data_IF_298517990858
#
_entry.id   IF_298517990858
#
_cell.length_a   1.000
_cell.length_b   1.000
_cell.length_c   1.000
_cell.angle_alpha   90.00
_cell.angle_beta   90.00
_cell.angle_gamma   90.00
#
_symmetry.space_group_name_H-M   'P 1'
#
loop_
_entity.id
_entity.type
_entity.pdbx_description
1 polymer ?
#
# COMPACT_ATOMS: atom_id res chain seq x y z
N UNK A 1 13.79 18.91 19.78
CA UNK A 1 12.69 19.11 18.52
C UNK A 1 13.11 19.58 17.39
N UNK A 2 12.96 18.82 16.16
CA UNK A 2 13.52 19.44 15.01
C UNK A 2 11.86 20.42 14.68
N UNK A 3 12.00 21.62 14.29
CA UNK A 3 11.77 22.60 13.73
C UNK A 3 11.11 22.60 12.49
N UNK A 4 10.44 22.66 11.43
CA UNK A 4 10.31 22.99 9.87
C UNK A 4 9.80 24.72 9.97
N UNK A 5 10.34 25.25 8.87
CA UNK A 5 9.79 26.12 8.81
C UNK A 5 8.30 26.23 7.96
N UNK A 6 7.32 27.25 8.60
CA UNK A 6 6.47 27.27 7.95
C UNK A 6 5.81 27.18 6.53
N UNK A 7 6.90 27.48 6.00
CA UNK A 7 6.90 27.17 4.44
C UNK A 7 7.56 26.04 3.85
N UNK A 8 7.94 24.96 4.85
CA UNK A 8 8.09 23.50 4.32
C UNK A 8 6.83 22.72 5.33
N UNK A 9 6.07 23.24 5.38
CA UNK A 9 5.42 22.19 6.19
C UNK A 9 4.26 21.38 5.10
N UNK A 10 3.80 21.79 3.98
CA UNK A 10 2.99 21.57 3.18
C UNK A 10 4.02 20.04 2.16
N UNK A 11 5.77 20.58 1.81
CA UNK A 11 6.62 19.53 1.91
C UNK A 11 6.93 18.37 2.85
N UNK A 12 6.65 18.64 3.62
CA UNK A 12 6.94 17.44 5.32
C UNK A 12 5.74 16.58 5.00
N UNK A 13 6.51 15.32 4.34
CA UNK A 13 6.12 13.89 4.74
C UNK A 13 7.07 13.33 5.36
N UNK A 14 6.27 12.99 6.71
CA UNK A 14 6.73 11.93 7.43
C UNK A 14 7.57 10.83 6.93
N UNK A 15 8.61 10.40 6.73
CA UNK A 15 9.27 9.33 6.15
C UNK A 15 8.61 8.34 6.92
N UNK A 16 8.14 7.40 6.15
CA UNK A 16 7.86 6.38 6.61
C UNK A 16 9.30 5.16 6.67
N UNK A 17 9.11 3.93 7.42
CA UNK A 17 10.47 3.42 7.64
C UNK A 17 10.64 2.57 6.63
N UNK A 18 9.19 2.25 5.61
CA UNK A 18 9.55 1.76 4.16
C UNK A 18 8.84 2.85 2.86
N UNK A 19 9.76 2.61 1.99
CA UNK A 19 9.49 2.98 0.74
C UNK A 19 8.85 2.11 -0.42
N UNK A 20 7.75 2.31 -0.59
CA UNK A 20 7.55 1.58 -1.57
C UNK A 20 7.78 1.91 -3.25
N UNK A 21 7.95 0.54 -4.08
CA UNK A 21 7.83 1.21 -5.33
C UNK A 21 6.41 1.27 -6.10
N UNK A 22 6.31 2.59 -6.24
CA UNK A 22 4.80 2.75 -6.98
C UNK A 22 4.82 2.84 -8.20
N UNK A 23 3.65 2.60 -9.23
CA UNK A 23 3.73 2.76 -10.69
C UNK A 23 2.50 2.68 -11.00
N UNK A 24 1.98 3.58 -10.81
CA UNK A 24 0.69 4.23 -10.77
C UNK A 24 -0.26 4.62 -11.89
N UNK A 25 0.49 4.67 -13.23
CA UNK A 25 -0.33 5.26 -14.60
C UNK A 25 0.23 4.12 -15.07
N UNK A 26 -0.86 3.78 -16.82
CA UNK A 26 -0.55 3.13 -17.55
C UNK A 26 0.60 3.22 -18.55
N UNK A 27 2.25 2.38 -18.37
CA UNK A 27 3.02 2.89 -18.96
C UNK A 27 4.25 2.75 -18.27
N UNK A 28 3.52 2.90 -16.77
CA UNK A 28 4.83 3.69 -15.99
C UNK A 28 6.00 2.52 -15.99
N UNK A 29 7.15 2.92 -15.83
CA UNK A 29 8.44 1.85 -16.21
C UNK A 29 8.92 2.59 -14.60
N UNK A 30 9.82 1.45 -14.41
CA UNK A 30 10.82 1.78 -13.45
C UNK A 30 12.25 1.26 -13.60
N UNK A 31 13.72 1.44 -13.45
CA UNK A 31 14.34 0.57 -13.50
C UNK A 31 14.83 -0.03 -12.43
N UNK A 32 15.04 -1.43 -12.32
CA UNK A 32 15.17 -1.71 -10.22
C UNK A 32 16.09 -3.16 -11.13
N UNK A 33 17.02 -3.36 -9.58
CA UNK A 33 17.71 -4.52 -9.30
C UNK A 33 16.83 -5.50 -8.37
N UNK A 34 16.69 -6.47 -8.71
CA UNK A 34 15.68 -7.49 -7.59
C UNK A 34 16.63 -8.34 -6.51
N UNK A 35 16.18 -8.64 -5.41
CA UNK A 35 17.04 -9.36 -4.31
C UNK A 35 16.94 -10.64 -4.31
N UNK A 36 17.04 -10.94 -5.67
CA UNK A 36 16.68 -12.34 -6.09
C UNK A 36 18.03 -13.17 -6.47
N UNK A 37 18.75 -14.13 -6.23
CA UNK A 37 19.36 -15.30 -6.37
C UNK A 37 18.78 -16.38 -7.38
N UNK A 38 17.75 -16.87 -6.05
CA UNK A 38 17.13 -18.71 -6.61
C UNK A 38 15.83 -17.76 -6.17
N UNK A 39 14.79 -18.64 -6.35
CA UNK A 39 13.62 -19.05 -6.45
C UNK A 39 13.31 -19.18 -4.94
N UNK A 40 14.14 -19.47 -3.97
CA UNK A 40 13.75 -19.82 -2.68
C UNK A 40 14.51 -18.48 -1.45
N UNK A 41 13.98 -17.24 -2.17
CA UNK A 41 14.74 -15.63 -1.66
C UNK A 41 13.40 -15.21 -2.31
N UNK A 42 12.60 -15.61 -2.84
CA UNK A 42 11.03 -15.15 -3.24
C UNK A 42 9.83 -15.69 -1.91
N UNK A 43 9.42 -14.78 -1.06
CA UNK A 43 8.76 -15.04 0.04
C UNK A 43 7.72 -14.90 -0.06
N UNK A 44 6.42 -15.43 0.41
CA UNK A 44 5.25 -15.16 0.51
C UNK A 44 4.57 -15.54 1.47
N UNK A 45 3.78 -14.51 1.95
CA UNK A 45 3.21 -13.81 2.93
C UNK A 45 1.53 -13.81 3.03
N UNK A 46 0.88 -14.73 3.74
CA UNK A 46 -0.07 -14.81 4.36
C UNK A 46 -0.49 -13.95 5.48
N UNK A 47 -1.62 -12.93 4.65
CA UNK A 47 -1.52 -11.88 5.48
C UNK A 47 -3.45 -11.47 5.30
N UNK A 48 -3.43 -10.66 6.40
CA UNK A 48 -5.12 -10.49 6.77
C UNK A 48 -4.74 -8.97 6.69
N UNK A 49 -5.02 -8.25 5.77
CA UNK A 49 -5.55 -6.37 5.79
C UNK A 49 -6.34 -6.01 6.79
N UNK A 50 -5.71 -5.51 7.96
CA UNK A 50 -6.82 -4.92 8.40
C UNK A 50 -6.85 -3.45 8.94
N UNK A 51 -7.91 -2.53 9.14
CA UNK A 51 -8.50 -1.52 9.56
C UNK A 51 -8.37 -1.16 10.75
N UNK A 52 -7.72 -0.22 11.40
CA UNK A 52 -7.92 0.59 12.69
C UNK A 52 -8.59 1.20 12.73
N UNK A 53 -9.16 1.45 14.20
CA UNK A 53 -10.33 2.72 14.27
C UNK A 53 -10.24 4.19 13.69
N UNK A 54 -8.20 4.25 14.32
CA UNK A 54 -7.96 5.65 13.63
C UNK A 54 -8.15 5.51 11.78
N UNK A 55 -8.72 4.74 11.06
CA UNK A 55 -8.02 4.38 9.86
C UNK A 55 -6.97 3.71 9.02
N UNK A 56 -5.30 3.88 9.88
CA UNK A 56 -4.38 3.20 9.36
C UNK A 56 -4.98 1.95 9.29
N UNK A 57 -4.17 1.22 7.69
CA UNK A 57 -4.59 -0.02 7.30
C UNK A 57 -3.06 -0.74 8.02
N UNK A 58 -2.64 -1.98 7.92
CA UNK A 58 -1.85 -2.38 8.36
C UNK A 58 -1.87 -4.27 7.93
N UNK A 59 -1.13 -5.04 7.33
CA UNK A 59 -0.83 -5.87 7.24
C UNK A 59 -0.95 -7.18 8.41
N UNK A 60 -1.63 -8.08 8.64
CA UNK A 60 -0.96 -8.53 9.99
C UNK A 60 -1.04 -10.50 9.75
N UNK A 61 -0.30 -10.94 10.04
CA UNK A 61 0.22 -12.60 9.67
C UNK A 61 -0.71 -13.35 10.19
N UNK A 62 -1.20 -14.33 9.02
CA UNK A 62 -2.08 -15.18 9.62
C UNK A 62 -1.48 -16.40 10.30
N UNK A 63 -1.98 -16.19 11.52
CA UNK A 63 -1.58 -18.01 12.79
C UNK A 63 -1.71 -19.18 11.83
N UNK A 64 -2.69 -19.45 10.56
CA UNK A 64 -2.94 -20.63 10.11
C UNK A 64 -2.18 -21.00 8.82
N UNK A 65 -1.64 -22.15 8.73
CA UNK A 65 -1.20 -22.80 7.58
C UNK A 65 -2.53 -23.45 6.90
N UNK A 66 -2.20 -23.85 5.52
CA UNK A 66 -3.04 -23.88 4.71
C UNK A 66 -3.80 -24.97 4.97
N UNK A 67 -3.55 -25.95 5.72
CA UNK A 67 -3.81 -27.24 5.76
C UNK A 67 -4.99 -27.17 7.73
N UNK A 68 -4.22 -26.32 8.01
CA UNK A 68 -4.97 -25.93 9.18
C UNK A 68 -6.36 -25.26 9.85
N UNK A 69 -7.55 -26.33 10.62
CA UNK A 69 -8.75 -25.05 10.90
C UNK A 69 -8.59 -23.93 10.61
N UNK A 70 -10.27 -23.38 10.56
CA UNK A 70 -9.63 -22.11 9.91
C UNK A 70 -10.58 -21.56 11.42
N UNK A 71 -10.23 -21.90 12.88
CA UNK A 71 -10.66 -21.38 14.15
C UNK A 71 -9.44 -21.25 14.78
N UNK A 72 -8.03 -21.45 14.06
CA UNK A 72 -6.81 -21.15 14.96
C UNK A 72 -6.24 -20.03 14.63
N UNK A 73 -7.15 -19.45 13.76
CA UNK A 73 -6.57 -17.67 13.28
C UNK A 73 -7.77 -17.08 13.89
N UNK A 74 -8.26 -15.88 14.66
CA UNK A 74 -9.30 -15.65 15.12
C UNK A 74 -9.84 -14.38 13.85
N UNK A 75 -9.03 -14.13 12.78
CA UNK A 75 -9.14 -13.26 11.50
C UNK A 75 -10.04 -14.24 10.38
N UNK A 76 -9.28 -15.21 10.57
CA UNK A 76 -9.75 -16.07 9.61
C UNK A 76 -11.18 -16.97 10.15
N UNK A 77 -11.58 -16.87 11.32
CA UNK A 77 -12.87 -16.98 11.86
C UNK A 77 -13.97 -16.03 11.36
N UNK A 78 -13.49 -14.72 11.40
CA UNK A 78 -14.29 -13.81 11.55
C UNK A 78 -14.38 -13.30 10.07
N UNK A 79 -13.48 -13.94 9.20
CA UNK A 79 -13.16 -13.35 7.60
C UNK A 79 -14.48 -14.28 6.91
N UNK A 80 -15.25 -15.26 8.00
CA UNK A 80 -16.61 -16.02 7.19
C UNK A 80 -17.82 -14.97 7.43
N UNK A 81 -17.57 -14.51 7.99
CA UNK A 81 -19.00 -13.10 8.22
C UNK A 81 -18.10 -11.93 7.43
N UNK A 82 -16.92 -11.16 7.62
CA UNK A 82 -16.51 -9.96 7.35
C UNK A 82 -15.44 -10.07 6.22
N UNK A 83 -15.82 -10.48 4.88
CA UNK A 83 -15.17 -10.23 3.69
C UNK A 83 -13.98 -9.75 4.07
N UNK A 84 -13.92 -8.39 4.85
CA UNK A 84 -12.53 -7.36 4.93
C UNK A 84 -11.50 -8.14 5.15
N UNK A 85 -11.79 -9.16 6.13
CA UNK A 85 -10.81 -9.85 6.87
C UNK A 85 -10.30 -11.28 6.31
N UNK A 86 -10.23 -11.65 5.13
CA UNK A 86 -10.17 -12.64 4.42
C UNK A 86 -8.85 -12.15 4.49
N UNK A 87 -7.68 -13.89 4.21
CA UNK A 87 -6.53 -13.66 3.64
C UNK A 87 -6.14 -13.22 2.22
N UNK A 88 -5.27 -12.75 2.38
CA UNK A 88 -4.32 -12.66 0.74
C UNK A 88 -2.95 -13.19 1.18
N UNK A 89 -2.72 -13.40 -0.30
CA UNK A 89 -1.20 -13.88 -0.36
C UNK A 89 -0.77 -12.76 -0.71
N UNK A 90 0.28 -12.41 -0.52
CA UNK A 90 1.22 -11.22 -0.83
C UNK A 90 2.67 -11.68 -0.93
N UNK A 91 3.66 -11.00 -2.04
CA UNK A 91 4.63 -10.77 -2.13
C UNK A 91 5.33 -9.56 -1.76
N UNK A 92 6.57 -9.29 -1.03
CA UNK A 92 7.15 -7.90 -0.14
C UNK A 92 8.26 -7.68 -0.88
N UNK A 93 8.65 -7.79 -2.25
CA UNK A 93 9.80 -7.59 -2.99
C UNK A 93 11.05 -6.80 -2.83
N UNK A 94 11.89 -6.72 -1.82
CA UNK A 94 12.83 -5.90 -2.12
C UNK A 94 13.34 -5.52 -3.29
N UNK A 95 13.52 -4.61 -3.99
CA UNK A 95 14.26 -3.85 -5.00
C UNK A 95 14.88 -2.56 -4.63
N UNK A 96 16.04 -2.43 -5.07
CA UNK A 96 16.89 -1.57 -5.34
C UNK A 96 16.59 -0.16 -6.46
N UNK A 97 16.08 0.43 -6.44
CA UNK A 97 15.51 1.32 -7.42
C UNK A 97 16.85 2.11 -7.80
N UNK A 98 17.30 1.88 -9.30
CA UNK A 98 18.19 2.73 -10.31
C UNK A 98 18.15 3.88 -10.30
N UNK A 99 16.85 4.50 -10.17
CA UNK A 99 16.31 5.92 -10.18
C UNK A 99 17.53 6.73 -9.20
N UNK A 100 17.44 6.43 -7.90
CA UNK A 100 17.45 7.20 -6.99
C UNK A 100 18.28 6.20 -5.72
N UNK A 101 18.65 5.13 -6.23
CA UNK A 101 19.48 4.31 -5.39
C UNK A 101 19.36 3.97 -4.05
N UNK A 102 17.55 3.53 -4.15
CA UNK A 102 17.35 3.10 -2.70
C UNK A 102 16.34 1.97 -3.17
N UNK A 103 16.55 1.44 -1.63
CA UNK A 103 15.85 0.06 -1.36
C UNK A 103 14.00 0.70 -1.21
N UNK A 104 13.35 0.07 -1.67
CA UNK A 104 12.15 -0.06 -2.19
C UNK A 104 11.18 -1.25 -1.77
N UNK A 105 10.18 -1.20 -1.29
CA UNK A 105 9.44 -2.34 -1.55
C UNK A 105 8.20 -2.76 -2.42
N UNK A 106 7.94 -3.51 -3.18
CA UNK A 106 7.68 -3.75 -4.48
C UNK A 106 6.29 -4.83 -4.23
N UNK A 107 5.05 -4.42 -3.59
CA UNK A 107 4.09 -5.38 -3.30
C UNK A 107 3.85 -5.80 -4.10
N UNK A 108 3.33 -7.13 -4.32
CA UNK A 108 2.64 -8.03 -5.23
C UNK A 108 1.49 -9.45 -4.77
N UNK A 109 0.51 -9.52 -5.88
CA UNK A 109 -0.14 -10.59 -5.21
C UNK A 109 0.44 -11.73 -6.08
N UNK A 110 -0.22 -12.82 -5.52
CA UNK A 110 -0.07 -14.79 -6.08
C UNK A 110 0.74 -14.63 -7.85
N UNK A 111 -0.44 -13.58 -8.52
CA UNK A 111 0.18 -13.84 -10.14
C UNK A 111 1.31 -13.14 -10.31
N UNK A 112 1.82 -12.01 -10.09
CA UNK A 112 2.70 -12.08 -10.40
C UNK A 112 4.14 -12.97 -10.01
N UNK A 113 3.88 -14.24 -9.22
CA UNK A 113 4.66 -15.25 -8.96
C UNK A 113 5.24 -15.78 -10.72
N UNK A 114 4.48 -16.19 -10.90
CA UNK A 114 4.41 -16.82 -11.96
C UNK A 114 4.81 -15.55 -13.20
N UNK A 115 4.87 -14.38 -13.42
CA UNK A 115 6.05 -13.89 -14.57
C UNK A 115 7.39 -13.86 -13.91
N UNK A 116 7.54 -13.50 -12.68
CA UNK A 116 9.14 -13.53 -11.67
C UNK A 116 9.50 -14.49 -11.74
N UNK A 117 9.03 -16.01 -11.57
CA UNK A 117 9.38 -17.37 -11.57
C UNK A 117 10.07 -17.52 -13.22
N UNK A 118 9.02 -17.43 -14.11
CA UNK A 118 10.17 -17.46 -15.25
C UNK A 118 10.98 -16.72 -15.76
N UNK A 119 11.50 -15.56 -15.08
CA UNK A 119 12.74 -14.72 -15.40
C UNK A 119 13.93 -15.27 -14.52
N UNK A 120 13.28 -15.61 -12.99
CA UNK A 120 14.46 -16.32 -12.60
C UNK A 120 14.91 -17.85 -12.40
N UNK A 121 14.07 -18.36 -13.16
CA UNK A 121 14.47 -19.48 -14.12
C UNK A 121 16.16 -19.27 -15.44
N UNK A 122 15.48 -18.62 -15.77
CA UNK A 122 16.19 -18.08 -17.16
C UNK A 122 17.40 -17.14 -16.86
N UNK A 123 17.61 -16.21 -15.79
CA UNK A 123 18.62 -14.99 -15.79
C UNK A 123 19.18 -15.48 -14.03
N UNK A 124 19.16 -16.31 -14.00
CA UNK A 124 19.65 -16.75 -12.67
C UNK A 124 21.45 -16.51 -12.34
N UNK A 125 21.29 -15.78 -11.14
CA UNK A 125 20.91 -15.30 -10.01
C UNK A 125 20.25 -13.47 -10.53
N UNK A 126 19.11 -13.62 -10.64
CA UNK A 126 18.11 -11.96 -10.82
C UNK A 126 18.75 -10.80 -10.47
N UNK A 127 19.30 -10.78 -9.38
CA UNK A 127 20.34 -9.99 -8.77
C UNK A 127 21.32 -8.87 -9.77
N UNK A 128 21.65 -10.01 -10.45
CA UNK A 128 22.69 -9.65 -12.00
C UNK A 128 22.39 -8.86 -12.95
N UNK A 129 21.23 -8.66 -13.07
CA UNK A 129 20.17 -8.39 -14.40
C UNK A 129 19.61 -7.10 -13.66
N UNK A 130 19.54 -5.61 -13.87
CA UNK A 130 19.09 -4.59 -14.45
C UNK A 130 17.77 -5.42 -14.89
N UNK A 131 16.56 -4.71 -14.19
CA UNK A 131 14.74 -5.46 -14.91
C UNK A 131 14.68 -3.71 -14.93
N UNK A 132 13.74 -3.89 -16.04
CA UNK A 132 12.34 -2.64 -16.46
C UNK A 132 11.39 -3.06 -15.68
N UNK A 133 10.44 -3.27 -14.67
CA UNK A 133 9.46 -3.19 -14.81
C UNK A 133 8.22 -2.22 -15.04
N UNK A 134 7.26 -2.80 -16.21
CA UNK A 134 6.00 -1.52 -16.88
C UNK A 134 4.93 -2.31 -16.43
N UNK A 135 4.10 -1.11 -15.62
CA UNK A 135 2.89 -1.38 -15.47
C UNK A 135 1.90 -0.92 -16.54
N UNK A 136 1.14 -2.77 -16.87
CA UNK A 136 0.20 -2.65 -17.85
C UNK A 136 -1.53 -2.65 -17.09
N UNK A 137 -2.12 -1.72 -18.03
CA UNK A 137 -3.65 -1.66 -17.08
C UNK A 137 -4.12 0.02 -16.51
N UNK A 138 -5.54 0.39 -16.65
CA UNK A 138 -6.08 1.27 -16.30
C UNK A 138 -5.83 1.50 -14.94
N UNK A 139 -5.71 2.93 -14.39
CA UNK A 139 -5.71 3.41 -13.19
C UNK A 139 -6.80 3.04 -12.37
N UNK A 140 -6.81 2.03 -10.93
CA UNK A 140 -7.53 1.80 -10.46
C UNK A 140 -8.32 0.13 -10.92
N UNK A 141 -7.86 -0.27 -12.25
CA UNK A 141 -8.53 -1.54 -12.73
C UNK A 141 -7.75 -3.02 -11.88
N UNK A 142 -8.43 -3.67 -11.47
CA UNK A 142 -8.37 -4.77 -11.24
C UNK A 142 -7.11 -5.63 -12.12
N UNK A 143 -7.45 -5.53 -13.47
CA UNK A 143 -6.99 -6.29 -14.81
C UNK A 143 -5.41 -5.62 -14.93
N UNK A 144 -4.95 -4.98 -13.79
CA UNK A 144 -3.43 -4.51 -13.94
C UNK A 144 -2.50 -5.68 -14.13
N UNK A 145 -1.58 -5.90 -15.16
CA UNK A 145 -0.49 -6.33 -15.36
C UNK A 145 0.79 -5.49 -14.86
N UNK A 146 1.86 -6.34 -14.60
CA UNK A 146 3.04 -6.00 -14.48
C UNK A 146 4.41 -6.63 -15.32
N UNK A 147 4.79 -6.70 -16.12
CA UNK A 147 5.53 -7.44 -16.59
C UNK A 147 7.21 -6.88 -16.19
N UNK A 148 7.98 -7.62 -16.02
CA UNK A 148 9.73 -7.90 -15.95
C UNK A 148 9.82 -8.21 -17.16
N UNK A 149 11.31 -6.92 -17.50
CA UNK A 149 12.23 -7.09 -18.55
C UNK A 149 13.57 -7.13 -18.11
N UNK A 150 14.49 -8.10 -17.75
CA UNK A 150 15.77 -8.56 -17.60
C UNK A 150 16.71 -7.50 -18.75
N UNK A 151 17.34 -7.10 -18.61
CA UNK A 151 18.52 -6.46 -19.36
C UNK A 151 19.14 -6.56 -19.56
N UNK A 152 20.36 -6.12 -19.93
CA UNK A 152 21.85 -6.97 -20.11
C UNK A 152 22.27 -7.70 -18.97
N UNK A 153 22.86 -8.54 -18.67
CA UNK A 153 24.05 -8.99 -17.33
C UNK A 153 24.72 -7.99 -17.34
N UNK A 154 25.27 -7.60 -16.26
CA UNK A 154 26.11 -6.57 -15.95
C UNK A 154 27.51 -7.30 -15.77
N UNK A 155 28.60 -6.82 -15.96
CA UNK A 155 29.97 -7.05 -16.34
C UNK A 155 30.56 -8.20 -15.09
N UNK A 156 30.65 -7.32 -14.02
CA UNK A 156 30.54 -7.60 -12.60
C UNK A 156 29.35 -8.37 -11.65
N UNK A 157 29.96 -9.27 -11.20
CA UNK A 157 28.87 -10.35 -11.17
C UNK A 157 28.25 -9.50 -9.15
N UNK A 158 27.13 -8.91 -9.24
CA UNK A 158 26.54 -8.75 -7.93
C UNK A 158 26.05 -9.43 -7.44
N UNK A 159 26.49 -8.97 -5.70
CA UNK A 159 25.70 -10.51 -5.23
C UNK A 159 24.79 -9.62 -4.13
N UNK A 160 24.09 -10.32 -3.61
CA UNK A 160 23.13 -9.35 -2.80
C UNK A 160 23.73 -8.76 -1.15
N UNK A 161 25.01 -9.35 -0.98
CA UNK A 161 25.72 -8.68 0.23
C UNK A 161 26.39 -7.54 -0.14
N UNK A 162 26.35 -7.10 -1.56
CA UNK A 162 27.37 -5.72 -2.06
C UNK A 162 26.03 -5.19 -2.13
N UNK A 163 24.63 -5.06 -1.85
CA UNK A 163 23.85 -4.31 -2.02
C UNK A 163 23.33 -3.70 -1.10
N UNK A 164 22.60 -2.97 -0.96
CA UNK A 164 22.50 -2.16 -0.05
C UNK A 164 21.11 -2.77 1.34
N UNK A 165 21.25 -2.64 2.63
CA UNK A 165 20.20 -3.41 3.33
C UNK A 165 19.16 -3.09 3.08
N UNK A 166 18.50 -4.85 3.40
CA UNK A 166 16.80 -5.27 3.06
C UNK A 166 16.54 -4.73 3.89
N UNK A 167 14.97 -3.88 4.05
CA UNK A 167 14.34 -3.15 5.26
C UNK A 167 13.47 -4.36 5.19
N UNK A 168 13.42 -4.32 7.20
CA UNK A 168 12.90 -6.20 8.27
C UNK A 168 11.33 -5.86 7.92
N UNK A 169 10.67 -6.46 7.43
CA UNK A 169 9.32 -6.52 6.96
C UNK A 169 8.46 -6.88 8.15
N UNK A 170 8.87 -8.10 8.99
CA UNK A 170 8.18 -8.53 10.31
C UNK A 170 8.03 -7.28 11.48
N UNK A 171 7.21 -7.56 11.77
CA UNK A 171 6.99 -6.31 12.83
C UNK A 171 7.54 -4.83 12.56
N UNK A 172 7.46 -4.54 11.28
CA UNK A 172 7.54 -3.34 11.08
C UNK A 172 6.41 -3.24 9.70
N UNK A 173 6.81 -3.55 8.29
CA UNK A 173 5.11 -3.64 8.04
C UNK A 173 4.18 -4.93 7.74
N UNK A 174 4.38 -6.20 8.35
CA UNK A 174 3.70 -6.69 8.56
C UNK A 174 3.29 -7.29 9.92
N UNK A 175 2.15 -6.66 10.75
CA UNK A 175 2.73 -7.25 12.47
C UNK A 175 1.97 -8.55 12.60
N UNK A 176 3.65 -8.84 13.53
CA UNK A 176 3.19 -10.24 13.78
C UNK A 176 1.97 -10.26 15.27
N UNK A 177 1.00 -10.92 15.07
CA UNK A 177 -0.04 -10.74 16.06
C UNK A 177 -0.43 -12.24 16.71
N UNK A 178 -0.30 -12.49 18.25
CA UNK A 178 -0.71 -13.65 18.85
C UNK A 178 -2.15 -13.73 18.81
N UNK A 179 -2.67 -14.94 19.44
CA UNK A 179 -3.98 -15.06 19.30
C UNK A 179 -4.75 -13.89 19.77
N UNK A 180 -4.44 -13.74 21.40
CA UNK A 180 -4.73 -12.94 22.13
C UNK A 180 -4.78 -11.54 21.46
N UNK A 181 -3.77 -10.77 20.74
CA UNK A 181 -3.90 -9.75 20.13
C UNK A 181 -4.52 -9.61 18.90
N UNK A 182 -5.00 -10.61 18.32
CA UNK A 182 -6.32 -10.81 17.53
C UNK A 182 -7.19 -10.63 17.60
N UNK A 183 -7.65 -10.98 18.77
CA UNK A 183 -8.80 -11.17 19.53
C UNK A 183 -9.41 -9.59 20.24
N UNK A 184 -8.49 -8.99 21.04
CA UNK A 184 -8.36 -7.67 21.32
C UNK A 184 -8.71 -6.96 20.47
N UNK A 185 -7.88 -6.81 19.09
CA UNK A 185 -7.62 -5.84 18.05
C UNK A 185 -9.64 -6.13 17.65
N UNK A 186 -10.66 -7.71 17.42
CA UNK A 186 -11.92 -7.63 17.09
C UNK A 186 -12.37 -7.04 18.22
N UNK A 187 -12.15 -6.94 19.30
CA UNK A 187 -13.04 -6.26 20.14
C UNK A 187 -12.92 -5.10 20.02
N UNK A 188 -11.72 -4.33 20.14
CA UNK A 188 -11.42 -2.74 20.37
C UNK A 188 -11.03 -1.98 19.34
N UNK A 189 -10.13 -2.80 18.07
CA UNK A 189 -10.24 -2.02 16.26
C UNK A 189 -9.06 -1.35 17.05
N UNK A 190 -7.80 -1.64 17.76
CA UNK A 190 -6.88 -0.91 18.51
C UNK A 190 -5.43 -1.61 17.75
N UNK A 191 -4.96 -1.35 17.39
CA UNK A 191 -3.14 -2.48 17.31
C UNK A 191 -2.81 -2.28 17.78
N UNK A 192 -1.88 -3.74 18.52
CA UNK A 192 -1.05 -3.72 19.40
C UNK A 192 0.51 -2.79 19.27
N UNK A 193 0.73 -2.31 19.64
CA UNK A 193 2.35 -1.20 20.17
C UNK A 193 1.92 0.01 18.65
N UNK A 194 1.11 0.70 18.41
CA UNK A 194 1.05 1.59 17.66
C UNK A 194 1.17 2.49 18.64
N UNK A 195 2.01 3.63 18.59
CA UNK A 195 1.97 4.86 19.53
C UNK A 195 0.69 5.31 19.17
N UNK A 196 -0.82 4.83 18.87
CA UNK A 196 -2.26 4.51 18.06
C UNK A 196 -3.26 4.86 19.77
N UNK A 197 -2.35 5.85 20.56
CA UNK A 197 -3.57 6.29 21.79
C UNK A 197 -4.65 7.21 21.01
N UNK A 198 -6.12 6.64 21.52
CA UNK A 198 -7.21 7.26 20.91
C UNK A 198 -6.86 8.38 20.89
N UNK A 199 -6.92 9.08 20.19
CA UNK A 199 -7.14 10.76 20.43
C UNK A 199 -8.53 10.77 21.02
N UNK A 200 -8.54 11.52 21.98
CA UNK A 200 -9.74 11.40 22.81
C UNK A 200 -11.07 12.43 21.96
N UNK A 201 -11.37 12.43 21.36
CA UNK A 201 -12.29 13.87 20.77
C UNK A 201 -13.00 14.73 21.64
N UNK A 202 -11.86 15.88 21.40
CA UNK A 202 -11.86 16.61 22.44
C UNK A 202 -13.63 17.19 22.03
N UNK A 203 -14.39 17.08 23.27
CA UNK A 203 -15.82 17.75 22.93
C UNK A 203 -15.84 19.21 21.60
N UNK A 204 -16.56 19.13 20.56
CA UNK A 204 -16.61 20.56 19.50
C UNK A 204 -17.53 21.36 20.22
N UNK A 205 -16.47 22.41 20.58
CA UNK A 205 -17.02 23.66 21.35
C UNK A 205 -17.51 23.89 20.36
N UNK A 206 -19.59 23.99 20.37
CA UNK A 206 -20.72 24.66 20.23
C UNK A 206 -19.92 25.99 20.04
N UNK A 207 -20.11 26.30 18.79
CA UNK A 207 -20.15 27.79 18.78
C UNK A 207 -21.36 28.44 18.97
N UNK A 208 -21.80 28.74 19.84
CA UNK A 208 -23.24 29.21 20.48
C UNK A 208 -23.24 30.73 19.38
N UNK A 209 -24.52 30.69 17.96
CA UNK A 209 -24.44 31.93 17.85
C UNK A 209 -24.80 32.78 18.25
N UNK A 210 -24.63 34.02 17.91
CA UNK A 210 -25.00 35.13 18.82
C UNK A 210 -25.74 36.27 17.00
N UNK A 211 -27.67 35.65 17.28
CA UNK A 211 -27.99 36.76 16.46
C UNK A 211 -28.03 38.17 16.22
N UNK A 212 -27.99 38.68 15.36
CA UNK A 212 -28.47 40.20 15.12
C UNK A 212 -29.13 39.83 13.51
N UNK A 213 -29.94 40.72 13.30
CA UNK A 213 -31.34 40.81 12.81
C UNK A 213 -30.64 42.21 11.95
N UNK A 214 -30.67 42.43 10.95
CA UNK A 214 -31.66 43.23 9.89
C UNK A 214 -31.76 42.93 8.83
N UNK A 215 -32.93 43.02 8.55
CA UNK A 215 -33.97 43.84 7.41
C UNK A 215 -33.76 44.09 6.34
N UNK A 216 -34.74 43.70 5.11
CA UNK A 216 -35.20 44.13 4.45
C UNK A 216 -35.07 44.77 3.50
N UNK A 217 -34.66 44.74 1.95
CA UNK A 217 -35.48 45.23 0.70
C UNK A 217 -35.35 44.23 -0.86
N UNK A 218 -35.41 45.06 -1.70
CA UNK A 218 -37.14 44.02 -2.26
C UNK A 218 -36.44 43.67 -3.55
N UNK A 219 -37.03 42.61 -4.11
CA UNK A 219 -36.90 42.01 -5.56
C UNK A 219 -36.65 43.29 -6.74
N UNK A 220 -35.94 42.23 -7.56
CA UNK A 220 -36.36 42.38 -9.38
C UNK A 220 -36.27 41.71 -10.13
N UNK A 221 -37.22 41.08 -10.45
CA UNK A 221 -37.65 39.92 -11.41
C UNK A 221 -37.04 40.43 -12.81
N UNK A 222 -35.85 39.34 -13.69
CA UNK A 222 -36.23 39.83 -14.66
C UNK A 222 -36.06 38.32 -15.80
N UNK A 223 -37.70 37.86 -15.81
CA UNK A 223 -37.47 37.16 -17.23
C UNK A 223 -36.43 37.41 -18.43
N UNK A 224 -35.96 36.48 -19.02
CA UNK A 224 -36.03 36.12 -20.34
C UNK A 224 -35.56 34.85 -20.98
N UNK A 225 -36.71 33.79 -21.33
CA UNK A 225 -36.58 33.25 -22.79
C UNK A 225 -36.02 32.74 -23.33
N UNK A 226 -36.61 31.39 -23.57
CA UNK A 226 -36.46 30.76 -24.54
C UNK A 226 -35.28 31.17 -25.83
N UNK A 227 -34.35 29.92 -26.43
CA UNK A 227 -34.25 29.39 -27.76
C UNK A 227 -33.46 28.20 -28.17
N UNK A 228 -34.97 27.42 -28.40
CA UNK A 228 -33.77 26.25 -29.14
C UNK A 228 -33.63 26.40 -30.45
N UNK A 229 -32.40 25.76 -30.88
CA UNK A 229 -31.99 25.54 -32.16
C UNK A 229 -31.62 24.10 -32.66
N UNK A 230 -32.11 22.95 -33.07
CA UNK A 230 -31.93 21.88 -33.54
C UNK A 230 -31.05 21.99 -34.84
N UNK A 231 -30.35 21.60 -35.59
CA UNK A 231 -29.94 20.72 -36.61
C UNK A 231 -28.80 19.67 -36.35
N UNK A 232 -29.10 18.42 -36.72
CA UNK A 232 -29.33 17.56 -37.86
C UNK A 232 -27.81 18.54 -38.80
N UNK A 233 -27.29 17.31 -38.40
CA UNK A 233 -26.47 16.15 -39.84
C UNK A 233 -25.60 15.51 -39.32
#
# INVERSE_FOLDING_TARGET
>A
MPVIRPDEVDNYKPQSDFDFLQLKDVGDISKVRFYIESLDDVKMYVVHKVTAKNGKTRYVNCLRTYDQPIDDCPFCREALQNKELKTEVKMFLPVLDMDDNRVKIFERGRTFYKELEGHVRRNSPLCNYPCEIERNGAKGSTDTIYKVFPLAQEKDNILIKDMPEEPELLNGYILEMTIQEMEDFLETGVLPNTNDEPKEELPRRTRRGGSEAKEDAPKEEQTTTRRRTASRF
#
